data_IF_908050467419
#
_entry.id   IF_908050467419
#
_cell.length_a   1.000
_cell.length_b   1.000
_cell.length_c   1.000
_cell.angle_alpha   90.00
_cell.angle_beta   90.00
_cell.angle_gamma   90.00
#
_symmetry.space_group_name_H-M   'P 1'
#
loop_
_entity.id
_entity.type
_entity.pdbx_description
1 polymer ?
#
# COMPACT_ATOMS: atom_id res chain seq x y z
N UNK A 1 2.01 -13.48 19.80
CA UNK A 1 0.78 -13.52 19.53
C UNK A 1 0.73 -13.48 18.09
N UNK A 2 0.27 -13.57 17.03
CA UNK A 2 -0.41 -13.52 15.32
C UNK A 2 -1.36 -12.51 15.60
N UNK A 3 -1.54 -11.46 14.55
CA UNK A 3 -2.79 -10.54 14.75
C UNK A 3 -3.21 -10.73 13.95
N UNK A 4 -2.85 -11.70 13.20
CA UNK A 4 -3.98 -12.08 12.06
C UNK A 4 -4.14 -11.08 11.08
N UNK A 5 -2.93 -10.72 10.44
CA UNK A 5 -2.93 -9.54 9.57
C UNK A 5 -1.58 -9.77 8.90
N UNK A 6 -1.46 -9.57 7.36
CA UNK A 6 -0.64 -9.65 6.31
C UNK A 6 -0.10 -8.48 6.19
N UNK A 7 1.11 -7.88 5.99
CA UNK A 7 2.09 -6.85 5.04
C UNK A 7 2.24 -6.68 3.48
N UNK A 8 1.02 -6.66 2.97
CA UNK A 8 0.65 -7.30 2.04
C UNK A 8 1.35 -6.29 0.88
N UNK A 9 1.91 -5.88 1.17
CA UNK A 9 3.38 -5.19 -0.07
C UNK A 9 4.44 -6.60 -0.12
N UNK A 10 4.92 -7.29 0.93
CA UNK A 10 5.63 -8.38 0.33
C UNK A 10 5.40 -9.90 0.12
N UNK A 11 3.63 -9.93 -0.25
CA UNK A 11 2.92 -10.89 -1.04
C UNK A 11 2.86 -10.98 -2.45
N UNK A 12 3.63 -9.83 -3.31
CA UNK A 12 3.58 -9.74 -4.50
C UNK A 12 4.87 -9.84 -4.64
N UNK A 13 5.27 -10.37 -6.02
CA UNK A 13 6.28 -10.60 -7.17
C UNK A 13 6.74 -9.09 -7.33
N UNK A 14 7.03 -7.86 -6.29
CA UNK A 14 7.11 -6.99 -6.64
C UNK A 14 9.01 -6.84 -7.10
N UNK A 15 9.27 -5.65 -7.97
CA UNK A 15 10.54 -5.42 -8.26
C UNK A 15 10.86 -4.13 -7.14
N UNK A 16 12.47 -4.20 -6.34
CA UNK A 16 12.97 -3.36 -5.52
C UNK A 16 12.71 -1.74 -6.12
N UNK A 17 12.31 -1.30 -6.82
CA UNK A 17 11.46 -0.47 -7.53
C UNK A 17 10.57 0.24 -7.30
N UNK A 18 9.65 -1.06 -7.24
CA UNK A 18 8.15 -0.86 -6.21
C UNK A 18 7.80 -1.46 -5.07
N UNK A 19 9.26 -1.64 -4.14
CA UNK A 19 8.72 -2.07 -2.53
C UNK A 19 9.14 -0.81 -1.97
N UNK A 20 10.17 0.32 -2.17
CA UNK A 20 10.43 1.32 -1.64
C UNK A 20 9.50 2.80 -1.49
N UNK A 21 9.16 3.03 -0.36
CA UNK A 21 8.12 4.23 -0.36
C UNK A 21 8.91 5.29 0.28
N UNK A 22 9.98 5.60 0.20
CA UNK A 22 10.43 6.69 0.94
C UNK A 22 12.00 6.68 -0.38
N UNK A 23 12.54 8.02 -0.13
CA UNK A 23 14.02 8.36 -0.70
C UNK A 23 14.61 9.04 0.18
N UNK A 24 15.59 9.01 0.38
CA UNK A 24 16.87 10.30 0.53
C UNK A 24 16.58 11.85 -0.32
N UNK A 25 16.64 12.91 0.09
CA UNK A 25 16.81 13.64 -0.64
C UNK A 25 18.29 13.82 -1.93
N UNK A 26 19.36 13.34 -1.43
CA UNK A 26 20.27 12.98 -2.44
C UNK A 26 19.60 11.80 -3.34
N UNK A 27 18.97 11.09 -3.40
CA UNK A 27 18.51 9.91 -4.37
C UNK A 27 18.92 8.48 -3.95
N UNK A 28 20.27 8.27 -3.18
CA UNK A 28 21.35 7.58 -2.59
C UNK A 28 20.45 6.38 -2.16
N UNK A 29 19.81 6.91 -0.90
CA UNK A 29 19.16 6.06 0.27
C UNK A 29 17.64 6.02 -0.61
N UNK A 30 17.05 4.41 -0.20
CA UNK A 30 15.70 4.32 -0.42
C UNK A 30 15.60 3.16 0.49
N UNK A 31 13.96 2.82 1.02
CA UNK A 31 13.43 2.58 2.54
C UNK A 31 12.17 2.28 2.20
N UNK A 32 11.99 0.97 2.83
CA UNK A 32 10.68 0.48 2.88
C UNK A 32 10.14 1.30 4.19
N UNK A 33 9.66 1.90 4.56
CA UNK A 33 9.07 2.67 5.79
C UNK A 33 7.07 3.23 6.12
N UNK A 34 6.52 2.61 4.60
CA UNK A 34 5.03 2.72 4.80
C UNK A 34 4.50 1.18 4.21
N UNK A 35 3.73 1.17 4.99
CA UNK A 35 3.21 -0.43 5.06
C UNK A 35 1.32 -0.50 4.68
N UNK A 36 1.12 -1.55 3.78
CA UNK A 36 -0.10 -1.58 3.78
C UNK A 36 -0.77 -2.98 4.48
N UNK A 37 -1.37 -2.83 5.91
CA UNK A 37 -1.35 -4.29 6.53
C UNK A 37 -2.68 -4.22 6.21
N UNK A 38 -3.29 -5.63 5.57
CA UNK A 38 -4.83 -5.93 5.38
C UNK A 38 -4.95 -7.44 6.85
N UNK A 39 -6.36 -7.48 6.96
CA UNK A 39 -6.55 -9.08 8.08
C UNK A 39 -6.63 -9.98 6.69
N UNK A 40 -5.85 -11.13 6.91
CA UNK A 40 -6.17 -12.18 6.34
C UNK A 40 -7.13 -12.98 5.70
N UNK A 41 -8.83 -12.69 6.20
CA UNK A 41 -10.15 -12.98 6.07
C UNK A 41 -10.30 -11.81 4.95
N UNK A 42 -9.59 -10.78 4.35
CA UNK A 42 -9.70 -9.88 3.07
C UNK A 42 -8.61 -10.01 2.36
N UNK A 43 -7.26 -11.03 2.81
CA UNK A 43 -6.18 -10.67 1.49
C UNK A 43 -6.50 -11.27 0.10
N UNK A 44 -7.65 -11.93 0.05
CA UNK A 44 -8.00 -12.67 -1.42
C UNK A 44 -8.74 -11.71 -2.49
N UNK A 45 -8.80 -10.41 -1.52
CA UNK A 45 -9.54 -9.38 -2.60
C UNK A 45 -8.80 -8.73 -2.64
N UNK A 46 -7.46 -8.25 -2.09
CA UNK A 46 -6.32 -7.57 -2.57
C UNK A 46 -5.75 -7.88 -3.50
N UNK A 47 -5.55 -7.10 -5.25
CA UNK A 47 -5.07 -7.97 -6.03
C UNK A 47 -3.72 -7.25 -6.32
N UNK A 48 -3.32 -5.71 -5.73
CA UNK A 48 -1.86 -5.52 -5.97
C UNK A 48 -1.58 -4.89 -5.09
N UNK A 49 -0.12 -4.46 -4.57
CA UNK A 49 0.25 -3.50 -3.78
C UNK A 49 1.80 -3.25 -4.47
N UNK A 50 1.98 -1.94 -4.52
CA UNK A 50 2.83 -1.52 -5.13
C UNK A 50 3.40 0.02 -4.32
N UNK A 51 4.73 0.18 -4.69
CA UNK A 51 5.10 2.32 -4.60
C UNK A 51 4.59 2.54 -5.76
N UNK A 52 4.63 3.49 -5.89
CA UNK A 52 4.30 4.48 -7.70
C UNK A 52 5.41 5.39 -7.54
N UNK A 53 6.28 5.40 -8.45
CA UNK A 53 7.80 6.10 -8.18
C UNK A 53 7.15 7.52 -9.15
N UNK A 54 6.44 7.43 -10.16
CA UNK A 54 6.09 8.62 -11.00
C UNK A 54 5.01 9.24 -10.62
N UNK A 55 5.07 9.42 -9.31
CA UNK A 55 4.16 10.48 -9.05
C UNK A 55 4.63 11.45 -7.87
N UNK A 56 4.39 12.94 -8.87
CA UNK A 56 5.09 13.78 -8.44
C UNK A 56 4.16 13.94 -7.44
N UNK A 57 4.88 14.59 -5.83
CA UNK A 57 3.86 14.91 -4.62
C UNK A 57 4.59 15.94 -3.83
N UNK A 58 5.76 16.00 -4.52
CA UNK A 58 7.28 17.31 -3.92
C UNK A 58 7.23 16.80 -2.63
N UNK A 59 7.06 14.99 -2.39
CA UNK A 59 7.76 14.87 -1.14
C UNK A 59 8.91 13.68 -1.20
N UNK A 60 9.33 13.36 -0.58
CA UNK A 60 10.70 11.93 0.09
C UNK A 60 9.71 11.05 0.04
N UNK A 61 8.52 10.74 -0.10
CA UNK A 61 7.76 9.39 -0.06
C UNK A 61 7.43 8.88 -1.66
N UNK A 62 6.66 7.92 -1.90
CA UNK A 62 6.86 7.35 -2.92
C UNK A 62 5.09 6.90 -2.25
N UNK A 63 4.38 7.61 -3.35
CA UNK A 63 2.61 7.23 -3.06
C UNK A 63 2.39 5.71 -3.32
N UNK A 64 2.15 4.81 -2.12
CA UNK A 64 1.35 3.73 -2.32
C UNK A 64 0.39 3.89 -2.82
N UNK A 65 0.46 2.24 -4.09
CA UNK A 65 -1.17 2.11 -5.25
C UNK A 65 -1.73 0.43 -4.21
N UNK A 66 -3.14 0.41 -3.93
CA UNK A 66 -3.71 -0.33 -3.25
C UNK A 66 -4.60 -0.81 -4.41
N UNK A 67 -4.63 -2.09 -5.33
CA UNK A 67 -5.86 -2.67 -5.87
C UNK A 67 -6.39 -3.51 -5.40
N UNK A 68 -7.96 -3.53 -4.89
CA UNK A 68 -8.96 -3.94 -4.08
C UNK A 68 -10.07 -4.27 -4.86
N UNK A 69 -10.43 -5.54 -5.09
CA UNK A 69 -11.86 -5.98 -5.38
C UNK A 69 -12.82 -6.37 -4.15
N UNK A 70 -13.48 -5.24 -4.32
CA UNK A 70 -14.55 -5.61 -3.43
C UNK A 70 -15.86 -4.14 -4.02
N UNK A 71 -17.46 -4.86 -3.39
CA UNK A 71 -18.15 -3.94 -3.64
C UNK A 71 -18.43 -2.93 -2.58
N UNK A 72 -18.74 -1.86 -3.22
CA UNK A 72 -18.73 -0.73 -2.13
C UNK A 72 -19.91 -0.42 -2.22
N UNK A 73 -20.91 -0.84 -0.73
CA UNK A 73 -22.10 -0.67 -0.43
C UNK A 73 -21.72 1.22 0.34
N UNK A 74 -23.12 2.16 0.12
CA UNK A 74 -22.97 3.41 0.38
C UNK A 74 -23.89 2.97 1.58
N UNK A 75 -23.25 3.70 2.85
CA UNK A 75 -24.04 4.63 3.50
C UNK A 75 -24.86 5.27 3.64
N UNK A 76 -25.97 5.19 3.95
CA UNK A 76 -27.38 6.39 3.22
C UNK A 76 -26.65 6.91 4.73
N UNK A 77 -26.51 8.28 4.53
CA UNK A 77 -26.51 9.50 5.64
C UNK A 77 -27.59 9.24 6.68
N UNK A 78 -27.92 8.95 8.12
CA UNK A 78 -29.09 9.11 8.55
C UNK A 78 -29.33 10.42 8.70
N UNK A 79 -30.81 10.47 8.32
CA UNK A 79 -31.02 12.02 8.94
C UNK A 79 -30.57 12.75 10.27
N UNK A 80 -30.21 14.11 10.21
CA UNK A 80 -30.27 13.89 11.30
C UNK A 80 -31.33 14.72 12.24
#
# INVERSE_FOLDING_TARGET
>A
MDRNMTVSITTFPNKDTHIATWSSTDGVTRNQIDHVLVFNRHRPSILNVRAWRGADCNTDHFRMTVIIKEEIIKEEESPQ
#
